data_IF_148013714948
#
_entry.id   IF_148013714948
#
_cell.length_a   1.000
_cell.length_b   1.000
_cell.length_c   1.000
_cell.angle_alpha   90.00
_cell.angle_beta   90.00
_cell.angle_gamma   90.00
#
_symmetry.space_group_name_H-M   'P 1'
#
loop_
_entity.id
_entity.type
_entity.pdbx_description
1 polymer ?
#
# COMPACT_ATOMS: atom_id res chain seq x y z
N UNK A 1 5.00 23.19 -15.98
CA UNK A 1 4.77 22.06 -16.62
C UNK A 1 5.53 21.21 -16.09
N UNK A 2 6.28 21.50 -15.04
CA UNK A 2 7.03 20.41 -13.56
C UNK A 2 5.90 19.51 -13.44
N UNK A 3 4.64 20.43 -12.84
CA UNK A 3 3.35 19.87 -11.88
C UNK A 3 2.48 18.81 -12.38
N UNK A 4 2.52 19.10 -13.82
CA UNK A 4 1.70 18.18 -14.87
C UNK A 4 2.44 16.96 -14.50
N UNK A 5 3.84 16.84 -15.00
CA UNK A 5 4.42 15.39 -15.25
C UNK A 5 4.72 14.83 -13.82
N UNK A 6 5.00 15.41 -12.35
CA UNK A 6 4.87 14.62 -11.38
C UNK A 6 3.50 14.32 -10.98
N UNK A 7 2.53 14.89 -11.33
CA UNK A 7 1.30 14.48 -10.98
C UNK A 7 0.73 13.34 -11.89
N UNK A 8 0.67 13.04 -12.90
CA UNK A 8 1.09 11.69 -13.88
C UNK A 8 1.49 10.67 -13.40
N UNK A 9 3.05 10.86 -13.36
CA UNK A 9 3.17 9.94 -13.01
C UNK A 9 2.87 9.58 -11.18
N UNK A 10 2.79 10.23 -10.35
CA UNK A 10 2.25 9.94 -9.24
C UNK A 10 0.61 9.30 -9.20
N UNK A 11 -0.14 9.21 -10.32
CA UNK A 11 -1.33 8.48 -10.45
C UNK A 11 -0.77 6.88 -11.38
N UNK A 12 0.35 7.38 -12.55
CA UNK A 12 1.10 6.00 -12.87
C UNK A 12 1.59 4.99 -11.75
N UNK A 13 1.80 5.84 -10.94
CA UNK A 13 3.32 4.99 -9.67
C UNK A 13 1.76 4.61 -8.35
N UNK A 14 0.82 5.30 -8.58
CA UNK A 14 -0.54 4.82 -7.76
C UNK A 14 -1.31 3.60 -8.47
N UNK A 15 -1.30 3.79 -9.73
CA UNK A 15 -2.00 2.92 -10.63
C UNK A 15 -1.28 1.52 -10.98
N UNK A 16 0.24 1.49 -10.41
CA UNK A 16 0.90 0.22 -10.87
C UNK A 16 0.98 -0.54 -9.49
N UNK A 17 0.69 0.35 -8.66
CA UNK A 17 1.60 -0.27 -6.96
C UNK A 17 -0.20 -0.72 -6.56
N UNK A 18 -1.64 -0.32 -7.25
CA UNK A 18 -2.82 -1.40 -6.75
C UNK A 18 -2.93 -1.97 -7.82
N UNK A 19 -2.09 -2.00 -9.07
CA UNK A 19 -1.67 -3.21 -9.72
C UNK A 19 -0.87 -4.22 -9.45
N UNK A 20 0.44 -4.19 -9.02
CA UNK A 20 1.09 -4.95 -8.12
C UNK A 20 0.35 -5.57 -7.23
N UNK A 21 -0.19 -4.95 -6.22
CA UNK A 21 -0.93 -5.78 -4.91
C UNK A 21 -2.39 -6.63 -5.74
N UNK A 22 -2.61 -6.64 -6.33
CA UNK A 22 -3.62 -7.13 -6.53
C UNK A 22 -3.56 -8.43 -7.81
N UNK A 23 -2.75 -9.05 -7.89
CA UNK A 23 -2.11 -9.93 -9.25
C UNK A 23 -1.54 -11.33 -8.34
N UNK A 24 -2.47 -11.47 -7.33
CA UNK A 24 -1.89 -13.33 -6.87
C UNK A 24 -2.94 -13.91 -6.91
N UNK A 25 -3.51 -14.65 -8.33
CA UNK A 25 -4.26 -15.53 -8.41
C UNK A 25 -3.37 -16.19 -9.87
N UNK A 26 -2.56 -17.59 -9.37
CA UNK A 26 -2.82 -18.56 -10.44
C UNK A 26 -1.91 -19.19 -10.43
N UNK A 27 -1.96 -20.74 -9.97
CA UNK A 27 -0.94 -21.61 -10.20
C UNK A 27 -0.55 -22.75 -8.72
N UNK A 28 -1.55 -24.29 -8.18
CA UNK A 28 -1.29 -24.73 -8.17
C UNK A 28 -2.64 -26.23 -8.37
N UNK A 29 -2.17 -27.01 -9.25
CA UNK A 29 -2.79 -28.43 -8.97
C UNK A 29 -2.01 -29.22 -10.14
N UNK A 30 -1.41 -30.02 -10.07
CA UNK A 30 -0.69 -31.19 -10.81
C UNK A 30 -0.69 -32.33 -10.52
N UNK A 31 -1.18 -32.81 -11.86
CA UNK A 31 -1.34 -34.68 -11.88
C UNK A 31 -1.65 -35.17 -11.19
N UNK A 32 -2.72 -36.76 -11.47
CA UNK A 32 -2.43 -38.14 -11.12
C UNK A 32 -3.20 -38.35 -11.98
N UNK A 33 -2.57 -39.96 -13.08
CA UNK A 33 -3.82 -40.38 -13.99
C UNK A 33 -4.34 -41.54 -13.20
N UNK A 34 -5.08 -42.09 -14.17
CA UNK A 34 -5.21 -43.54 -14.76
C UNK A 34 -7.10 -44.04 -14.74
N UNK A 35 -7.37 -43.98 -16.17
CA UNK A 35 -8.24 -44.84 -16.68
C UNK A 35 -9.79 -45.02 -16.26
N UNK A 36 -10.78 -45.61 -17.49
CA UNK A 36 -12.25 -45.54 -17.05
C UNK A 36 -12.99 -46.27 -17.45
N UNK A 37 -14.31 -46.33 -17.17
CA UNK A 37 -15.78 -47.01 -17.50
C UNK A 37 -17.20 -46.43 -17.64
N UNK A 38 -17.38 -45.84 -18.68
CA UNK A 38 -18.74 -46.47 -19.47
C UNK A 38 -20.22 -46.23 -18.32
N UNK A 39 -21.01 -46.21 -19.42
CA UNK A 39 -22.26 -46.14 -19.07
C UNK A 39 -23.72 -45.63 -18.33
N UNK A 40 -24.48 -44.83 -19.08
CA UNK A 40 -25.85 -45.19 -19.22
C UNK A 40 -27.04 -44.44 -17.69
N UNK A 41 -27.92 -43.34 -18.66
CA UNK A 41 -29.41 -43.32 -18.57
C UNK A 41 -30.12 -43.25 -17.35
N UNK A 42 -30.86 -41.97 -17.00
CA UNK A 42 -32.83 -42.14 -16.77
C UNK A 42 -32.55 -40.80 -16.16
N UNK A 43 -33.79 -39.67 -17.09
CA UNK A 43 -35.22 -39.95 -17.27
C UNK A 43 -35.92 -38.28 -16.29
N UNK A 44 -36.18 -37.97 -16.72
CA UNK A 44 -37.02 -36.54 -16.27
C UNK A 44 -38.00 -37.02 -15.61
N UNK A 45 -39.53 -36.19 -15.25
CA UNK A 45 -39.67 -35.14 -15.82
C UNK A 45 -40.31 -33.68 -15.22
N UNK A 46 -40.28 -32.71 -16.27
CA UNK A 46 -41.61 -31.38 -16.26
C UNK A 46 -42.29 -30.43 -15.41
N UNK A 47 -42.50 -29.39 -15.48
CA UNK A 47 -43.13 -28.34 -16.05
C UNK A 47 -43.16 -27.29 -15.50
N UNK A 48 -43.71 -26.73 -17.21
CA UNK A 48 -44.34 -25.78 -17.40
C UNK A 48 -43.84 -24.01 -17.70
N UNK A 49 -44.21 -23.35 -18.87
CA UNK A 49 -44.00 -21.89 -19.22
C UNK A 49 -45.49 -21.34 -18.91
N UNK A 50 -45.73 -20.07 -18.80
CA UNK A 50 -46.03 -18.95 -20.13
C UNK A 50 -45.79 -17.69 -20.07
N UNK A 51 -45.59 -16.84 -20.85
CA UNK A 51 -45.57 -16.49 -22.06
C UNK A 51 -45.06 -15.34 -22.72
N UNK A 52 -44.65 -15.42 -24.11
CA UNK A 52 -43.84 -14.41 -24.90
C UNK A 52 -45.32 -13.34 -25.85
N UNK A 53 -44.87 -12.49 -25.79
CA UNK A 53 -45.25 -11.37 -26.33
C UNK A 53 -44.12 -10.60 -27.49
N UNK A 54 -44.90 -10.86 -28.69
CA UNK A 54 -43.91 -10.57 -30.00
C UNK A 54 -44.42 -9.07 -30.47
N UNK A 55 -43.30 -8.24 -30.97
CA UNK A 55 -43.50 -7.46 -32.56
C UNK A 55 -42.40 -7.08 -32.74
N UNK A 56 -42.39 -7.27 -34.57
CA UNK A 56 -41.59 -6.98 -35.28
C UNK A 56 -41.38 -6.12 -36.34
N UNK A 57 -40.88 -5.62 -37.64
CA UNK A 57 -39.99 -4.37 -37.14
C UNK A 57 -40.62 -3.53 -38.72
N UNK A 58 -39.79 -2.39 -39.24
CA UNK A 58 -39.42 -2.90 -40.58
C UNK A 58 -38.42 -2.08 -41.20
N UNK A 59 -37.93 -2.80 -41.87
CA UNK A 59 -36.85 -1.92 -43.17
C UNK A 59 -36.08 -1.25 -43.48
N UNK A 60 -35.11 -1.28 -44.04
CA UNK A 60 -34.37 -1.88 -45.07
C UNK A 60 -33.88 -1.18 -46.15
N UNK A 61 -32.66 -1.70 -46.37
CA UNK A 61 -32.30 -1.34 -47.69
C UNK A 61 -30.58 -1.65 -48.09
N UNK A 62 -29.88 -2.67 -48.67
CA UNK A 62 -28.72 -2.96 -49.19
C UNK A 62 -28.15 -2.70 -50.01
N UNK A 63 -26.98 -3.07 -50.66
CA UNK A 63 -25.48 -2.55 -50.31
C UNK A 63 -24.97 -2.53 -51.56
N UNK A 64 -23.32 -2.03 -51.55
CA UNK A 64 -22.58 -2.52 -53.24
C UNK A 64 -21.18 -1.40 -52.79
N UNK A 65 -19.97 -2.07 -53.00
CA UNK A 65 -19.25 -2.85 -53.19
C UNK A 65 -17.90 -1.45 -54.32
N UNK A 66 -17.15 -1.90 -53.90
CA UNK A 66 -15.35 -1.81 -54.52
C UNK A 66 -15.37 -0.57 -55.78
N UNK A 67 -14.36 0.47 -55.32
CA UNK A 67 -13.43 0.72 -56.63
C UNK A 67 -12.22 1.54 -55.76
N UNK A 68 -11.33 1.06 -56.51
CA UNK A 68 -9.67 1.78 -56.46
C UNK A 68 -9.21 2.39 -57.83
N UNK A 69 -8.21 3.27 -57.71
CA UNK A 69 -7.61 3.96 -58.72
C UNK A 69 -7.81 5.40 -59.01
N UNK A 70 -6.67 6.08 -59.57
CA UNK A 70 -5.72 6.31 -59.53
C UNK A 70 -4.90 7.83 -59.38
N UNK A 71 -3.40 7.85 -59.55
CA UNK A 71 -2.52 8.77 -59.63
C UNK A 71 -2.94 10.11 -60.19
N UNK A 72 -2.17 11.29 -59.29
CA UNK A 72 -1.18 12.10 -59.82
C UNK A 72 -0.12 12.43 -59.00
N UNK A 73 1.21 12.69 -59.25
CA UNK A 73 2.18 13.43 -58.75
C UNK A 73 2.42 14.41 -58.80
N UNK A 74 2.35 15.69 -57.90
CA UNK A 74 3.02 16.75 -58.72
C UNK A 74 3.81 17.41 -57.33
N UNK A 75 5.02 17.85 -57.18
CA UNK A 75 6.31 18.31 -56.24
C UNK A 75 5.67 19.95 -56.23
N UNK A 76 5.78 19.92 -55.10
CA UNK A 76 6.75 21.95 -54.57
C UNK A 76 6.92 22.11 -53.29
N UNK A 77 8.00 22.62 -53.58
CA UNK A 77 8.89 22.32 -52.05
C UNK A 77 8.54 23.95 -51.37
N UNK A 78 8.05 23.79 -50.20
CA UNK A 78 7.60 25.17 -49.38
C UNK A 78 8.24 24.69 -48.04
N UNK A 79 9.17 25.79 -46.72
CA UNK A 79 9.58 25.08 -45.42
C UNK A 79 8.08 24.47 -44.71
N UNK A 80 7.88 23.32 -44.52
CA UNK A 80 6.84 22.50 -43.73
C UNK A 80 7.38 23.25 -42.06
N UNK A 81 6.18 23.82 -41.70
CA UNK A 81 5.52 24.57 -40.52
C UNK A 81 4.70 23.00 -40.03
N UNK A 82 5.69 22.68 -39.34
CA UNK A 82 5.49 21.28 -38.16
C UNK A 82 3.82 21.91 -37.46
N UNK A 83 2.73 21.44 -37.70
CA UNK A 83 2.14 21.70 -37.23
C UNK A 83 1.79 20.30 -36.25
N UNK A 84 2.43 19.86 -34.56
CA UNK A 84 2.28 19.52 -33.47
C UNK A 84 0.86 19.32 -33.37
N UNK A 85 -0.14 20.33 -33.53
CA UNK A 85 -1.78 19.81 -33.14
C UNK A 85 -2.60 19.09 -34.69
N UNK A 86 -1.91 19.21 -35.79
CA UNK A 86 -2.60 18.46 -36.38
C UNK A 86 -2.55 16.89 -36.77
N UNK A 87 -2.04 16.41 -35.50
CA UNK A 87 -2.63 14.87 -35.79
C UNK A 87 -3.78 14.70 -34.72
N UNK A 88 -4.90 14.52 -35.44
CA UNK A 88 -6.30 14.07 -34.81
C UNK A 88 -6.31 12.67 -34.67
N UNK A 89 -5.82 12.36 -33.46
CA UNK A 89 -6.14 10.83 -32.83
C UNK A 89 -7.31 10.40 -32.73
N UNK A 90 -8.37 10.28 -33.19
CA UNK A 90 -9.61 10.05 -32.72
C UNK A 90 -9.45 8.99 -31.70
N UNK A 91 -9.42 9.38 -30.18
CA UNK A 91 -9.35 8.80 -29.19
C UNK A 91 -11.00 8.03 -29.46
N UNK A 92 -11.67 7.22 -29.84
CA UNK A 92 -12.35 5.87 -30.14
C UNK A 92 -12.34 5.34 -28.40
N UNK A 93 -12.90 5.95 -27.51
CA UNK A 93 -12.73 5.33 -25.86
C UNK A 93 -13.70 4.19 -26.14
N UNK A 94 -12.31 2.84 -25.89
CA UNK A 94 -12.25 2.32 -25.34
C UNK A 94 -12.99 1.80 -24.00
N UNK A 95 -13.77 0.98 -23.80
CA UNK A 95 -14.74 1.02 -22.43
C UNK A 95 -13.13 1.61 -21.45
N UNK A 96 -13.08 2.35 -20.66
CA UNK A 96 -11.57 2.00 -19.81
C UNK A 96 -11.94 0.92 -19.20
N UNK A 97 -10.69 0.78 -19.06
CA UNK A 97 -10.75 -0.43 -17.85
C UNK A 97 -11.12 0.07 -16.58
N UNK A 98 -11.96 -0.60 -15.76
CA UNK A 98 -12.00 0.19 -14.32
C UNK A 98 -10.85 0.49 -13.47
N UNK A 99 -11.52 1.60 -13.01
CA UNK A 99 -10.35 2.27 -12.51
C UNK A 99 -9.75 1.34 -11.21
N UNK A 100 -9.06 1.00 -10.77
CA UNK A 100 -8.57 0.62 -9.49
C UNK A 100 -9.44 0.79 -8.40
N UNK A 101 -10.26 2.00 -8.12
CA UNK A 101 -11.10 2.45 -7.18
C UNK A 101 -12.29 1.65 -7.75
N UNK A 102 -12.71 1.44 -8.80
CA UNK A 102 -14.29 0.82 -9.17
C UNK A 102 -13.94 -0.66 -8.83
N UNK A 103 -12.52 -1.22 -9.11
CA UNK A 103 -12.54 -2.81 -8.75
C UNK A 103 -12.16 -2.77 -7.38
N UNK A 104 -11.68 -1.90 -6.70
CA UNK A 104 -11.83 -2.06 -4.93
C UNK A 104 -13.19 -1.58 -4.73
N UNK A 105 -14.40 -0.67 -4.86
CA UNK A 105 -15.77 -0.70 -4.60
C UNK A 105 -16.24 -2.22 -5.29
N UNK A 106 -16.11 -2.83 -6.37
CA UNK A 106 -17.11 -3.84 -7.30
C UNK A 106 -16.69 -5.24 -6.22
N UNK A 107 -15.35 -5.63 -5.27
CA UNK A 107 -14.64 -6.22 -4.62
C UNK A 107 -14.94 -5.72 -2.98
N UNK A 108 -15.59 -4.65 -2.86
CA UNK A 108 -16.11 -4.45 -1.58
C UNK A 108 -14.72 -4.09 -0.41
N UNK A 109 -13.68 -4.01 -1.23
CA UNK A 109 -12.55 -3.13 -0.43
C UNK A 109 -12.55 -2.06 -0.03
N UNK A 110 -12.19 -2.07 1.68
CA UNK A 110 -12.07 -0.58 1.99
C UNK A 110 -11.33 0.21 1.71
N UNK A 111 -11.35 1.87 1.84
CA UNK A 111 -10.68 2.92 0.95
C UNK A 111 -9.48 2.55 2.36
N UNK A 112 -9.15 1.50 2.93
CA UNK A 112 -8.34 1.74 4.58
C UNK A 112 -8.94 1.91 6.09
N UNK A 113 -10.27 2.97 5.83
CA UNK A 113 -11.17 3.46 6.76
C UNK A 113 -11.74 1.65 7.38
N UNK A 114 -11.53 1.38 8.58
CA UNK A 114 -12.39 0.51 8.88
C UNK A 114 -13.94 0.41 8.81
N UNK A 115 -14.76 -0.69 8.57
CA UNK A 115 -16.19 -0.71 8.30
C UNK A 115 -17.13 -0.10 9.72
N UNK A 116 -16.28 -0.89 10.60
CA UNK A 116 -16.39 -0.85 11.85
C UNK A 116 -15.36 -0.84 13.12
N UNK A 117 -15.51 -0.90 14.46
CA UNK A 117 -14.68 -1.24 15.48
C UNK A 117 -14.89 -2.72 15.26
N UNK A 118 -13.52 -3.41 15.20
CA UNK A 118 -13.17 -4.71 15.11
C UNK A 118 -13.44 -5.52 16.21
N UNK A 119 -13.99 -6.75 16.65
CA UNK A 119 -14.48 -7.53 17.62
C UNK A 119 -13.03 -7.89 18.94
N UNK A 120 -12.21 -7.72 18.35
CA UNK A 120 -10.58 -8.71 18.63
C UNK A 120 -10.81 -10.05 18.18
N UNK A 121 -10.22 -10.77 19.10
CA UNK A 121 -9.96 -12.14 19.20
C UNK A 121 -8.53 -12.49 18.86
N UNK A 122 -8.33 -14.71 18.74
CA UNK A 122 -7.59 -14.99 17.82
C UNK A 122 -7.34 -15.19 16.83
N UNK A 123 -6.39 -15.16 16.15
CA UNK A 123 -5.93 -15.60 14.70
C UNK A 123 -4.84 -16.42 14.27
N UNK A 124 -4.88 -16.71 13.04
CA UNK A 124 -3.44 -17.18 12.82
C UNK A 124 -2.76 -16.80 11.45
N UNK A 125 -1.87 -16.37 11.19
CA UNK A 125 -1.46 -15.59 10.16
C UNK A 125 -1.38 -16.59 8.68
N UNK A 126 -1.17 -16.14 7.10
CA UNK A 126 -1.05 -17.46 6.56
C UNK A 126 0.47 -18.00 6.73
N UNK A 127 0.81 -17.35 7.33
CA UNK A 127 2.62 -17.58 7.63
C UNK A 127 3.12 -18.07 9.17
N UNK A 128 1.79 -18.40 9.65
CA UNK A 128 1.67 -19.14 10.59
C UNK A 128 1.75 -18.54 12.44
N UNK A 129 1.87 -17.51 12.05
CA UNK A 129 2.56 -16.30 13.58
C UNK A 129 0.41 -16.31 13.93
N UNK A 130 0.51 -16.39 14.94
CA UNK A 130 -0.52 -16.33 15.91
C UNK A 130 -0.34 -15.30 16.57
N UNK A 131 -1.58 -14.39 16.57
CA UNK A 131 -1.95 -13.03 17.02
C UNK A 131 -3.61 -12.97 17.61
N UNK A 132 -3.44 -12.32 18.69
CA UNK A 132 -3.89 -12.18 19.58
C UNK A 132 -4.75 -10.66 19.56
N UNK A 133 -5.68 -9.93 19.16
CA UNK A 133 -5.60 -8.85 19.13
C UNK A 133 -7.10 -8.22 20.46
N UNK A 134 -6.52 -7.24 20.99
CA UNK A 134 -7.48 -6.82 22.35
C UNK A 134 -8.13 -5.49 21.62
N UNK A 135 -9.31 -5.13 21.39
CA UNK A 135 -9.73 -3.64 21.40
C UNK A 135 -10.65 -3.31 22.64
N UNK A 136 -10.09 -1.56 22.73
CA UNK A 136 -10.57 -0.75 23.96
C UNK A 136 -11.14 0.25 23.35
N UNK A 137 -12.40 0.55 23.59
CA UNK A 137 -12.91 1.55 22.84
C UNK A 137 -12.81 3.03 23.49
N UNK A 138 -12.22 3.85 22.65
CA UNK A 138 -11.97 4.96 23.20
C UNK A 138 -13.12 6.19 22.82
N UNK A 139 -13.76 7.23 24.21
CA UNK A 139 -14.44 7.82 23.72
C UNK A 139 -13.99 9.14 22.61
N UNK A 140 -15.10 9.16 21.79
CA UNK A 140 -15.14 10.11 21.10
C UNK A 140 -14.73 11.35 21.10
N UNK A 141 -13.31 12.78 20.80
CA UNK A 141 -13.31 13.96 21.00
C UNK A 141 -13.47 14.21 20.46
N UNK A 142 -13.60 15.37 19.74
CA UNK A 142 -13.28 16.68 19.18
C UNK A 142 -11.89 17.34 19.47
N UNK A 143 -11.21 18.26 18.74
CA UNK A 143 -9.96 19.20 18.99
C UNK A 143 -10.30 20.40 20.11
N UNK A 144 -11.57 20.56 19.62
CA UNK A 144 -12.44 21.54 20.45
C UNK A 144 -12.57 21.71 22.21
N UNK A 145 -12.67 19.78 21.85
CA UNK A 145 -12.95 19.19 23.15
C UNK A 145 -11.81 18.60 23.97
N UNK A 146 -11.16 18.50 23.48
CA UNK A 146 -9.26 18.51 24.07
C UNK A 146 -9.18 19.57 24.96
N UNK A 147 -9.47 20.91 24.62
CA UNK A 147 -9.12 21.98 25.37
C UNK A 147 -9.73 22.28 26.57
N UNK A 148 -11.37 21.72 26.67
CA UNK A 148 -12.37 21.49 27.90
C UNK A 148 -12.00 20.66 29.15
N UNK A 149 -12.01 21.25 30.06
CA UNK A 149 -11.76 19.64 31.58
C UNK A 149 -12.67 18.75 31.15
N UNK A 150 -11.47 17.75 31.58
CA UNK A 150 -11.45 16.16 30.95
C UNK A 150 -13.09 15.76 32.20
N UNK A 151 -13.86 15.22 31.68
CA UNK A 151 -14.97 14.50 32.38
C UNK A 151 -14.43 13.39 32.83
N UNK A 152 -14.74 13.79 34.44
CA UNK A 152 -14.40 12.87 35.40
C UNK A 152 -15.34 11.62 35.82
N UNK A 153 -14.93 10.40 35.79
CA UNK A 153 -16.03 9.50 36.37
C UNK A 153 -15.65 9.09 37.83
N UNK A 154 -17.00 9.62 38.37
CA UNK A 154 -16.72 9.56 40.45
C UNK A 154 -16.46 8.09 41.06
N UNK A 155 -15.82 7.46 40.27
CA UNK A 155 -15.61 5.85 40.89
C UNK A 155 -14.04 5.52 41.01
N UNK A 156 -13.27 5.80 40.19
CA UNK A 156 -11.52 6.06 40.22
C UNK A 156 -11.28 7.43 39.46
N UNK A 157 -10.09 8.01 40.09
CA UNK A 157 -9.57 9.10 39.56
C UNK A 157 -8.92 9.45 38.41
N UNK A 158 -9.17 8.40 37.30
CA UNK A 158 -8.28 8.40 35.79
C UNK A 158 -9.25 9.32 35.03
N UNK A 159 -8.95 10.44 34.79
CA UNK A 159 -9.36 11.19 33.55
C UNK A 159 -9.63 10.30 32.41
N UNK A 160 -10.42 9.99 31.58
CA UNK A 160 -11.09 9.57 30.68
C UNK A 160 -10.84 10.07 29.40
N UNK A 161 -9.62 10.15 28.86
CA UNK A 161 -8.95 10.74 27.57
C UNK A 161 -9.68 10.09 26.42
N UNK A 162 -10.16 11.28 25.63
CA UNK A 162 -11.25 11.52 24.14
C UNK A 162 -9.78 11.18 23.58
N UNK A 163 -10.37 10.38 22.22
CA UNK A 163 -9.78 10.58 21.08
C UNK A 163 -8.90 11.61 20.50
N UNK A 164 -9.37 12.76 20.55
CA UNK A 164 -8.56 14.10 20.06
C UNK A 164 -7.32 14.25 21.33
N UNK A 165 -7.19 14.43 22.76
CA UNK A 165 -6.23 14.49 23.33
C UNK A 165 -5.35 13.12 23.27
N UNK A 166 -5.65 11.51 22.61
CA UNK A 166 -4.62 10.42 22.60
C UNK A 166 -4.16 10.99 20.99
N UNK A 167 -4.52 11.67 20.13
CA UNK A 167 -3.90 12.01 18.87
C UNK A 167 -2.68 13.28 19.12
N UNK A 168 -2.93 13.61 20.21
CA UNK A 168 -2.16 15.11 20.80
C UNK A 168 -0.64 14.47 21.26
N UNK A 169 -1.17 13.49 22.23
CA UNK A 169 -0.50 12.56 22.64
C UNK A 169 0.25 11.64 21.96
N UNK A 170 -0.19 10.99 21.09
CA UNK A 170 0.94 10.67 19.65
C UNK A 170 1.92 11.89 19.16
N UNK A 171 1.13 12.63 18.50
CA UNK A 171 1.92 13.42 18.09
C UNK A 171 3.08 13.97 18.83
N UNK A 172 3.18 14.48 20.03
CA UNK A 172 4.22 14.64 21.26
C UNK A 172 4.68 13.19 21.11
N UNK A 173 4.75 12.04 21.22
CA UNK A 173 5.41 11.35 21.07
C UNK A 173 6.01 10.85 19.91
N UNK A 174 5.74 11.10 19.13
CA UNK A 174 6.57 11.00 17.60
C UNK A 174 7.75 12.09 17.29
N UNK A 175 7.75 12.73 18.45
CA UNK A 175 9.22 14.19 18.18
C UNK A 175 10.22 13.59 18.78
N UNK A 176 9.99 11.88 19.23
CA UNK A 176 11.06 11.23 20.09
C UNK A 176 11.33 9.89 19.64
N UNK A 177 9.96 9.45 18.84
CA UNK A 177 10.13 7.78 18.68
C UNK A 177 9.80 7.86 17.80
N UNK A 178 9.82 6.09 17.04
CA UNK A 178 9.37 6.07 15.56
C UNK A 178 8.32 5.03 15.88
N UNK A 179 7.70 5.99 14.66
CA UNK A 179 5.64 5.53 14.80
C UNK A 179 4.92 6.28 13.48
N UNK A 180 3.74 6.35 13.43
CA UNK A 180 3.17 6.67 12.26
C UNK A 180 2.06 7.77 12.65
N UNK A 181 1.69 8.33 12.04
CA UNK A 181 0.15 8.73 12.12
C UNK A 181 -0.46 9.76 10.54
N UNK A 182 -1.11 8.81 10.36
CA UNK A 182 -1.90 9.11 9.58
C UNK A 182 -3.52 9.94 9.35
N UNK A 183 -3.49 10.78 8.70
CA UNK A 183 -4.88 11.78 8.59
C UNK A 183 -5.11 11.94 7.93
N UNK A 184 -6.61 11.98 7.74
CA UNK A 184 -7.43 12.69 6.43
C UNK A 184 -8.60 12.84 6.80
N UNK A 185 -8.83 14.60 7.02
CA UNK A 185 -9.50 15.22 6.62
C UNK A 185 -10.87 15.74 5.95
N UNK A 186 -10.20 15.22 4.20
CA UNK A 186 -11.18 15.30 3.20
C UNK A 186 -11.58 13.69 3.02
N UNK A 187 -12.97 13.91 2.28
CA UNK A 187 -14.03 12.86 2.01
C UNK A 187 -14.09 13.22 0.55
N UNK A 188 -13.53 11.99 -0.41
CA UNK A 188 -14.36 11.60 -1.64
C UNK A 188 -15.21 10.04 -1.64
N UNK A 189 -16.06 10.12 -2.34
CA UNK A 189 -16.69 8.66 -2.23
C UNK A 189 -16.08 7.87 -3.27
N UNK A 190 -15.62 7.11 -3.01
CA UNK A 190 -14.86 5.56 -3.25
C UNK A 190 -13.56 5.94 -3.39
N UNK A 191 -12.78 6.83 -2.86
CA UNK A 191 -11.22 7.43 -3.04
C UNK A 191 -10.99 7.91 -1.61
N UNK A 192 -11.21 8.77 -0.74
CA UNK A 192 -10.83 9.32 0.41
C UNK A 192 -11.72 9.15 1.64
N UNK A 193 -11.56 8.75 2.53
CA UNK A 193 -12.31 8.09 3.77
C UNK A 193 -11.66 9.35 4.85
N UNK A 194 -12.82 10.30 5.83
CA UNK A 194 -12.29 11.24 7.06
C UNK A 194 -12.12 9.79 8.49
N UNK A 195 -10.49 9.63 8.37
CA UNK A 195 -10.60 8.54 9.85
C UNK A 195 -8.74 9.24 10.33
N UNK A 196 -8.08 8.53 10.96
CA UNK A 196 -7.07 8.87 11.21
C UNK A 196 -6.45 8.06 11.97
N UNK A 197 -5.12 7.45 11.89
CA UNK A 197 -4.59 5.74 12.18
C UNK A 197 -3.29 6.55 13.00
N UNK A 198 -2.57 6.02 14.36
CA UNK A 198 -1.70 6.37 14.40
C UNK A 198 -0.93 5.41 15.63
N UNK A 199 0.34 5.27 15.83
CA UNK A 199 1.37 4.08 16.38
C UNK A 199 2.70 5.02 16.80
N UNK A 200 3.17 4.28 18.21
CA UNK A 200 4.63 4.54 18.15
C UNK A 200 4.95 2.82 18.82
N UNK A 201 6.12 2.98 18.69
CA UNK A 201 7.23 2.04 18.86
C UNK A 201 6.89 0.90 18.93
N UNK A 202 6.63 0.36 17.15
CA UNK A 202 6.56 -0.50 16.30
C UNK A 202 7.64 -1.60 16.94
N UNK A 203 7.18 -3.04 17.01
CA UNK A 203 8.05 -4.14 16.46
C UNK A 203 9.10 -3.88 15.48
N UNK A 204 8.69 -3.99 14.40
CA UNK A 204 9.78 -4.40 13.15
C UNK A 204 9.67 -2.78 13.02
N UNK A 205 10.58 -2.46 11.86
CA UNK A 205 10.95 -1.89 10.48
C UNK A 205 11.71 -2.88 9.40
N UNK A 206 11.32 -2.44 8.25
CA UNK A 206 11.50 -2.59 7.18
C UNK A 206 12.03 -1.37 6.31
N UNK A 207 13.57 -1.16 6.44
CA UNK A 207 13.74 0.33 5.00
C UNK A 207 14.78 -0.77 3.78
N UNK A 208 14.70 -0.36 2.96
CA UNK A 208 14.86 -0.59 1.68
C UNK A 208 15.50 0.92 0.96
N UNK A 209 16.51 0.51 0.13
CA UNK A 209 17.42 1.22 -0.73
C UNK A 209 18.23 0.50 -1.75
N UNK A 210 17.78 0.74 -2.91
CA UNK A 210 17.66 0.10 -4.27
C UNK A 210 17.43 -1.68 -4.11
N UNK A 211 18.41 -2.29 -3.97
CA UNK A 211 18.04 -4.08 -4.25
C UNK A 211 18.31 -4.10 -2.93
N UNK A 212 18.64 -3.19 -1.78
CA UNK A 212 18.97 -3.36 -0.36
C UNK A 212 17.69 -3.60 0.60
N UNK A 213 17.27 -4.60 1.02
CA UNK A 213 16.50 -4.62 2.49
C UNK A 213 16.75 -4.74 3.84
N UNK A 214 16.76 -3.96 4.15
CA UNK A 214 17.05 -4.33 5.75
C UNK A 214 15.61 -4.94 6.77
N UNK A 215 15.35 -5.51 7.68
CA UNK A 215 14.30 -5.77 8.46
C UNK A 215 14.50 -6.07 9.60
N UNK A 216 14.41 -5.14 10.70
CA UNK A 216 14.91 -4.71 12.09
C UNK A 216 14.12 -5.00 12.99
N UNK A 217 14.20 -5.73 14.62
CA UNK A 217 13.38 -5.99 15.76
C UNK A 217 13.78 -4.51 15.83
N UNK A 218 12.91 -3.46 16.76
CA UNK A 218 13.01 -2.57 17.49
C UNK A 218 12.66 -2.28 18.62
N UNK A 219 12.73 -3.83 19.43
CA UNK A 219 12.17 -4.25 20.93
C UNK A 219 12.17 -5.46 20.78
N UNK A 220 11.85 -5.86 22.39
CA UNK A 220 12.11 -7.38 22.76
C UNK A 220 10.83 -8.04 21.73
N UNK A 221 9.76 -7.63 21.67
CA UNK A 221 8.36 -8.18 20.93
C UNK A 221 8.76 -8.12 19.34
N UNK A 222 9.58 -7.58 18.64
CA UNK A 222 9.57 -7.77 17.48
C UNK A 222 11.02 -8.91 17.43
N UNK A 223 11.90 -9.21 18.30
CA UNK A 223 12.63 -9.96 18.37
C UNK A 223 11.79 -11.43 18.62
N UNK A 224 10.89 -11.87 18.96
CA UNK A 224 9.95 -12.73 18.85
C UNK A 224 9.18 -13.39 17.27
N UNK A 225 9.17 -11.91 16.53
CA UNK A 225 8.83 -12.29 15.11
C UNK A 225 9.85 -12.64 14.39
N UNK A 226 11.10 -12.31 14.46
CA UNK A 226 11.95 -12.57 13.43
C UNK A 226 12.29 -13.87 12.90
N UNK A 227 11.93 -14.81 13.55
CA UNK A 227 12.06 -16.09 13.08
C UNK A 227 11.25 -16.20 12.39
N UNK A 228 10.20 -16.19 12.17
CA UNK A 228 8.73 -16.13 10.95
C UNK A 228 9.45 -15.39 9.82
N UNK A 229 10.14 -14.06 10.02
CA UNK A 229 10.14 -13.55 8.86
C UNK A 229 11.85 -13.84 8.42
N UNK A 230 12.68 -14.21 8.87
CA UNK A 230 13.68 -15.37 8.51
C UNK A 230 13.51 -16.23 7.59
N UNK A 231 12.06 -16.98 8.24
CA UNK A 231 11.84 -18.28 6.78
C UNK A 231 10.74 -17.75 5.89
N UNK A 232 10.27 -16.87 5.86
CA UNK A 232 9.73 -16.12 4.70
C UNK A 232 10.72 -15.65 3.90
N UNK A 233 11.91 -15.01 4.13
CA UNK A 233 12.59 -14.31 3.47
C UNK A 233 13.85 -15.46 2.51
N UNK A 234 14.24 -16.61 3.88
CA UNK A 234 14.48 -17.74 2.65
C UNK A 234 13.84 -18.98 1.68
N UNK A 235 12.32 -18.33 1.86
CA UNK A 235 11.54 -19.35 0.71
C UNK A 235 11.62 -18.21 -0.49
N UNK A 236 11.64 -17.04 -0.32
CA UNK A 236 11.97 -16.08 -1.15
C UNK A 236 13.52 -16.11 -2.22
N UNK A 237 14.21 -16.38 -1.05
CA UNK A 237 15.45 -16.68 -1.82
C UNK A 237 15.47 -18.21 -2.71
N UNK A 238 15.19 -19.06 -1.66
CA UNK A 238 14.84 -21.04 -2.40
C UNK A 238 13.76 -20.53 -4.02
N UNK A 239 13.12 -19.66 -3.84
CA UNK A 239 12.29 -18.97 -5.01
C UNK A 239 13.34 -18.24 -6.21
N UNK A 240 14.53 -18.21 -6.00
CA UNK A 240 15.37 -17.32 -6.91
C UNK A 240 14.93 -15.37 -7.04
N UNK A 241 13.63 -15.15 -5.99
CA UNK A 241 14.10 -13.80 -5.80
C UNK A 241 14.62 -12.91 -5.09
N UNK A 242 15.32 -13.50 -4.21
CA UNK A 242 16.82 -12.57 -3.25
C UNK A 242 18.24 -13.69 -3.80
N UNK A 243 18.96 -12.97 -3.74
CA UNK A 243 20.37 -13.55 -3.91
C UNK A 243 20.86 -13.68 -2.59
N UNK A 244 20.71 -12.88 -1.62
CA UNK A 244 21.34 -13.24 -0.30
C UNK A 244 20.22 -12.92 0.71
N UNK A 245 20.43 -13.41 1.87
CA UNK A 245 19.99 -13.47 3.22
C UNK A 245 20.77 -13.47 4.29
N UNK A 246 21.04 -12.19 5.21
CA UNK A 246 21.86 -12.08 6.43
C UNK A 246 21.30 -11.94 7.18
N UNK A 247 21.31 -12.81 8.47
CA UNK A 247 20.89 -12.45 10.05
C UNK A 247 22.51 -12.38 10.60
N UNK A 248 21.75 -11.54 11.68
CA UNK A 248 22.90 -10.42 11.97
C UNK A 248 23.05 -11.67 13.25
N UNK A 249 24.43 -11.59 14.03
CA UNK A 249 24.59 -12.47 14.87
C UNK A 249 23.95 -12.80 16.62
N UNK A 250 22.96 -11.72 16.57
CA UNK A 250 21.89 -10.76 17.59
C UNK A 250 20.62 -11.56 17.27
N UNK A 251 20.37 -12.11 16.18
CA UNK A 251 19.05 -12.26 15.80
C UNK A 251 18.18 -11.08 15.75
N UNK A 252 18.71 -9.88 15.32
CA UNK A 252 17.84 -8.91 15.88
C UNK A 252 17.66 -8.06 14.52
N UNK A 253 18.46 -8.63 13.11
CA UNK A 253 18.12 -7.59 12.14
C UNK A 253 18.15 -9.03 10.93
N UNK A 254 17.65 -8.62 9.74
CA UNK A 254 17.81 -9.83 8.78
C UNK A 254 18.21 -8.93 7.55
N UNK A 255 19.11 -8.57 6.87
CA UNK A 255 19.04 -8.10 5.28
C UNK A 255 19.54 -8.71 4.37
N UNK A 256 18.30 -8.59 3.14
CA UNK A 256 18.44 -8.92 1.68
C UNK A 256 18.55 -8.71 1.00
N UNK A 257 19.04 -8.94 0.27
CA UNK A 257 19.09 -8.72 -1.34
C UNK A 257 18.56 -9.12 -2.40
N UNK A 258 17.70 -8.15 -3.21
CA UNK A 258 17.02 -9.00 -4.04
C UNK A 258 17.44 -9.14 -6.14
N UNK A 259 17.37 -9.87 -6.05
CA UNK A 259 18.06 -10.71 -7.11
C UNK A 259 17.88 -9.32 -8.39
N UNK A 260 19.09 -8.95 -9.10
CA UNK A 260 18.62 -7.46 -10.26
C UNK A 260 18.03 -8.33 -11.38
N UNK A 261 16.69 -7.36 -11.92
CA UNK A 261 16.27 -7.58 -13.12
C UNK A 261 16.73 -7.83 -14.06
N UNK A 262 16.81 -8.73 -15.25
CA UNK A 262 17.35 -9.31 -15.96
C UNK A 262 17.84 -7.84 -17.08
N UNK A 263 18.43 -7.86 -17.88
CA UNK A 263 18.70 -6.63 -18.69
C UNK A 263 17.54 -6.28 -19.44
N UNK A 264 17.22 -5.07 -19.95
CA UNK A 264 16.54 -4.73 -20.38
C UNK A 264 15.81 -5.34 -22.05
N UNK A 265 14.74 -6.59 -21.95
CA UNK A 265 14.71 -6.72 -22.98
C UNK A 265 13.11 -6.65 -23.26
N UNK A 266 12.43 -6.72 -24.84
CA UNK A 266 11.53 -6.56 -25.16
C UNK A 266 10.36 -7.11 -24.34
N UNK A 267 10.30 -6.81 -22.94
CA UNK A 267 9.66 -7.36 -21.95
C UNK A 267 8.07 -6.53 -22.28
N UNK A 268 6.86 -7.38 -22.40
CA UNK A 268 5.67 -6.42 -22.03
C UNK A 268 5.55 -5.77 -21.11
N UNK A 269 4.87 -4.92 -20.39
CA UNK A 269 4.54 -4.15 -19.28
C UNK A 269 3.71 -4.94 -18.17
N UNK A 270 3.27 -6.40 -18.66
CA UNK A 270 2.82 -6.87 -17.68
C UNK A 270 3.98 -8.04 -16.84
N UNK A 271 5.34 -8.11 -17.90
CA UNK A 271 6.00 -9.04 -17.13
C UNK A 271 6.82 -8.01 -16.31
N UNK A 272 7.42 -6.77 -16.70
CA UNK A 272 7.67 -6.01 -16.15
C UNK A 272 7.64 -6.06 -14.41
N UNK A 273 6.15 -5.37 -14.43
CA UNK A 273 5.57 -5.79 -12.69
C UNK A 273 5.57 -6.85 -11.80
N UNK A 274 5.77 -8.27 -12.71
CA UNK A 274 5.82 -9.15 -11.76
C UNK A 274 7.38 -9.24 -11.35
N UNK A 275 8.65 -8.69 -12.06
CA UNK A 275 10.11 -8.69 -11.70
C UNK A 275 10.48 -8.69 -9.96
N UNK A 276 11.46 -9.38 -9.83
CA UNK A 276 12.06 -9.54 -8.53
C UNK A 276 12.20 -7.56 -8.24
N UNK A 277 11.78 -7.12 -7.14
CA UNK A 277 11.65 -5.93 -6.56
C UNK A 277 11.79 -6.15 -5.06
N UNK A 278 11.62 -4.93 -4.41
CA UNK A 278 11.63 -4.31 -3.05
C UNK A 278 10.35 -5.19 -2.43
N UNK A 279 9.40 -4.26 -3.61
CA UNK A 279 7.84 -4.93 -3.21
C UNK A 279 7.81 -6.08 -3.35
N UNK A 280 8.76 -7.85 -3.92
CA UNK A 280 8.55 -8.99 -3.54
C UNK A 280 8.76 -8.92 -2.06
N UNK A 281 9.74 -8.83 -1.71
CA UNK A 281 9.93 -8.51 0.19
C UNK A 281 8.22 -7.89 0.66
N UNK A 282 7.84 -6.85 0.46
CA UNK A 282 6.63 -6.31 1.32
C UNK A 282 5.55 -7.09 0.96
N UNK A 283 5.75 -7.95 -0.07
CA UNK A 283 4.16 -8.97 -0.70
C UNK A 283 4.58 -10.52 0.20
N UNK A 284 5.46 -10.61 0.56
CA UNK A 284 5.93 -11.76 1.10
C UNK A 284 5.20 -11.60 3.03
N UNK A 285 6.41 -10.42 3.46
CA UNK A 285 5.77 -9.73 4.27
C UNK A 285 4.50 -9.63 4.98
N UNK A 286 3.37 -8.55 3.57
CA UNK A 286 2.01 -8.94 3.37
C UNK A 286 1.19 -10.49 3.84
N UNK A 287 1.78 -10.94 3.21
CA UNK A 287 1.73 -12.47 3.23
C UNK A 287 1.65 -13.37 4.37
N UNK A 288 2.89 -13.36 5.21
CA UNK A 288 3.17 -13.55 6.49
C UNK A 288 2.50 -13.33 7.78
N UNK A 289 1.85 -12.05 7.55
CA UNK A 289 1.04 -11.21 8.51
C UNK A 289 -0.43 -11.28 7.83
N UNK A 290 -0.77 -11.90 6.87
CA UNK A 290 -1.82 -11.46 6.82
C UNK A 290 -2.76 -13.17 7.26
N UNK A 291 -3.96 -12.86 7.46
CA UNK A 291 -4.89 -13.40 8.37
C UNK A 291 -5.02 -14.76 7.15
N UNK A 292 -5.24 -15.93 7.90
CA UNK A 292 -5.63 -17.11 7.22
C UNK A 292 -6.99 -17.32 6.90
N UNK A 293 -7.83 -16.93 7.80
CA UNK A 293 -9.05 -17.76 7.69
C UNK A 293 -9.92 -17.29 6.63
N UNK A 294 -11.03 -17.87 6.03
CA UNK A 294 -12.21 -17.80 5.37
C UNK A 294 -12.83 -16.57 5.55
N UNK A 295 -12.80 -16.46 6.82
CA UNK A 295 -13.74 -15.73 7.68
C UNK A 295 -13.33 -14.22 7.90
N UNK A 296 -12.51 -13.99 7.02
CA UNK A 296 -11.88 -12.50 6.95
C UNK A 296 -13.16 -11.82 5.69
N UNK A 297 -13.98 -11.98 5.38
CA UNK A 297 -15.01 -11.62 4.51
C UNK A 297 -16.25 -11.16 5.75
N UNK A 298 -15.94 -11.48 6.88
CA UNK A 298 -16.88 -11.22 8.26
C UNK A 298 -16.68 -10.98 9.50
N UNK A 299 -15.32 -11.13 9.44
CA UNK A 299 -14.26 -10.62 10.57
C UNK A 299 -14.00 -9.39 10.73
N UNK A 300 -14.07 -8.48 10.72
CA UNK A 300 -13.10 -7.14 10.64
C UNK A 300 -11.71 -7.70 11.03
N UNK A 301 -11.11 -8.38 10.45
CA UNK A 301 -9.75 -8.42 10.90
C UNK A 301 -8.91 -7.20 10.91
N UNK A 302 -8.63 -6.93 12.44
CA UNK A 302 -7.95 -5.38 12.46
C UNK A 302 -7.05 -4.94 11.75
N UNK A 303 -6.52 -3.31 12.04
CA UNK A 303 -5.95 -2.81 11.08
C UNK A 303 -4.37 -3.48 11.50
N UNK A 304 -4.23 -5.00 11.68
CA UNK A 304 -2.60 -5.18 11.81
C UNK A 304 -2.22 -5.07 9.83
N UNK A 305 -1.30 -4.41 9.76
CA UNK A 305 -0.53 -3.87 8.62
C UNK A 305 0.87 -3.77 8.58
N UNK A 306 1.70 -3.15 7.46
CA UNK A 306 2.41 -2.87 7.37
C UNK A 306 2.35 -0.60 6.78
N UNK A 307 2.82 -0.24 7.60
CA UNK A 307 2.48 1.11 7.44
C UNK A 307 4.13 2.32 7.38
N UNK A 308 3.31 3.24 6.55
CA UNK A 308 5.06 3.87 6.33
C UNK A 308 5.13 4.98 4.99
N UNK A 309 6.19 4.89 4.85
CA UNK A 309 6.25 6.00 3.33
C UNK A 309 7.45 5.02 2.35
N UNK A 310 7.00 5.00 1.36
CA UNK A 310 7.72 5.30 -0.18
C UNK A 310 8.31 6.23 -0.33
N UNK A 311 9.44 6.06 -0.96
CA UNK A 311 10.49 7.25 -1.16
C UNK A 311 10.15 7.47 -2.71
N UNK A 312 10.62 8.76 -3.73
CA UNK A 312 10.27 9.13 -5.03
C UNK A 312 11.82 7.31 -5.12
N UNK A 313 12.30 7.88 -5.02
CA UNK A 313 13.78 7.04 -6.08
C UNK A 313 13.58 5.34 -6.05
N UNK A 314 12.37 4.87 -5.69
CA UNK A 314 11.89 3.63 -5.19
C UNK A 314 11.25 3.35 -7.17
N UNK A 315 11.04 4.36 -7.48
CA UNK A 315 9.98 4.23 -9.03
C UNK A 315 11.76 3.93 -9.98
N UNK A 316 12.77 3.85 -9.48
CA UNK A 316 13.89 4.12 -10.39
C UNK A 316 14.52 2.01 -9.93
N UNK A 317 13.30 1.38 -9.60
CA UNK A 317 13.69 -0.08 -9.86
C UNK A 317 12.70 -0.93 -11.19
N UNK A 318 11.76 0.47 -11.63
CA UNK A 318 11.32 0.00 -12.60
C UNK A 318 11.76 0.90 -14.08
N UNK A 319 11.81 2.38 -13.76
CA UNK A 319 11.95 3.02 -14.64
C UNK A 319 13.55 3.62 -14.45
N UNK A 320 14.52 2.81 -14.89
CA UNK A 320 16.08 3.43 -14.09
C UNK A 320 16.09 4.84 -14.68
N UNK A 321 16.62 5.93 -14.29
CA UNK A 321 17.23 6.91 -14.93
C UNK A 321 18.53 7.10 -14.29
N UNK A 322 19.07 8.12 -15.53
CA UNK A 322 20.61 8.98 -14.91
C UNK A 322 20.48 9.77 -13.94
N UNK A 323 21.16 9.38 -12.53
CA UNK A 323 20.81 10.30 -11.43
C UNK A 323 21.86 11.77 -11.77
N UNK A 324 21.29 12.78 -11.64
CA UNK A 324 21.77 14.56 -11.70
C UNK A 324 22.08 14.09 -10.32
N UNK A 325 21.87 13.78 -9.58
CA UNK A 325 22.32 14.22 -7.86
C UNK A 325 22.48 13.31 -7.34
N UNK A 326 23.98 12.82 -6.17
CA UNK A 326 23.99 12.10 -5.54
C UNK A 326 23.32 11.93 -4.75
N UNK A 327 23.12 10.78 -3.86
CA UNK A 327 21.76 10.58 -3.04
C UNK A 327 22.77 10.33 -1.16
N UNK A 328 22.29 10.44 -0.17
CA UNK A 328 23.19 10.90 0.88
C UNK A 328 22.93 9.08 1.20
N UNK A 329 24.05 8.43 2.06
CA UNK A 329 24.38 7.56 2.32
C UNK A 329 23.10 6.83 2.92
N UNK A 330 22.22 7.44 3.84
CA UNK A 330 21.41 7.55 5.09
C UNK A 330 19.76 7.48 4.25
N UNK A 331 19.62 7.88 2.59
CA UNK A 331 18.16 8.07 1.98
C UNK A 331 17.80 6.14 2.22
N UNK A 332 16.90 6.16 2.29
CA UNK A 332 15.84 5.33 2.16
C UNK A 332 14.26 5.08 1.52
N UNK A 333 14.56 4.42 0.48
CA UNK A 333 13.50 4.34 -0.46
C UNK A 333 12.36 3.68 -0.38
N UNK A 334 11.98 2.96 0.34
CA UNK A 334 11.22 2.34 1.55
C UNK A 334 11.17 2.34 3.01
N UNK A 335 10.53 2.97 3.69
CA UNK A 335 10.29 2.78 5.23
C UNK A 335 9.43 2.07 5.89
N UNK A 336 8.72 0.97 6.45
CA UNK A 336 7.37 0.57 6.74
C UNK A 336 7.90 -0.08 8.24
N UNK A 337 6.23 -0.15 8.92
CA UNK A 337 6.38 -0.69 10.22
C UNK A 337 5.35 -1.47 10.18
N UNK A 338 5.85 -2.67 11.01
CA UNK A 338 4.37 -3.22 11.84
C UNK A 338 4.42 -3.00 13.03
N UNK A 339 3.22 -2.52 13.47
CA UNK A 339 2.61 -2.19 14.67
C UNK A 339 1.83 -3.34 15.91
N UNK A 340 1.95 -2.65 16.77
CA UNK A 340 1.97 -3.77 17.77
C UNK A 340 0.57 -2.75 19.06
N UNK A 341 0.75 -1.51 18.29
CA UNK A 341 -0.42 -0.75 19.08
C UNK A 341 -1.49 -0.35 18.23
N UNK A 342 -2.38 0.48 17.76
CA UNK A 342 -2.91 1.19 17.20
C UNK A 342 -4.06 1.76 17.41
N UNK A 343 -4.09 3.51 17.54
CA UNK A 343 -5.07 3.79 17.42
C UNK A 343 -5.80 4.53 16.71
N UNK A 344 -7.01 4.37 16.57
CA UNK A 344 -7.84 4.66 15.42
C UNK A 344 -9.47 5.16 15.85
N UNK A 345 -9.07 6.12 14.05
CA UNK A 345 -10.55 7.75 15.19
C UNK A 345 -10.89 7.60 13.48
N UNK A 346 -12.34 7.29 13.75
CA UNK A 346 -12.88 7.29 12.40
C UNK A 346 -13.90 8.98 12.76
N UNK A 347 -13.63 9.64 12.13
CA UNK A 347 -14.11 11.11 12.38
C UNK A 347 -15.67 11.14 11.63
N UNK A 348 -15.63 10.14 10.98
CA UNK A 348 -17.14 10.25 10.11
C UNK A 348 -18.19 9.78 11.36
N UNK A 349 -18.01 8.69 11.72
CA UNK A 349 -18.92 7.74 12.37
C UNK A 349 -18.79 7.92 13.91
N UNK A 350 -18.04 9.18 14.28
CA UNK A 350 -17.49 9.63 15.66
C UNK A 350 -17.34 8.51 16.82
N UNK A 351 -16.41 7.51 16.36
CA UNK A 351 -15.90 6.30 16.53
C UNK A 351 -14.45 6.26 16.75
N UNK A 352 -14.39 5.84 17.41
CA UNK A 352 -12.56 5.58 18.18
C UNK A 352 -12.23 4.49 19.02
N UNK A 353 -11.17 3.75 18.52
CA UNK A 353 -10.60 2.88 19.29
C UNK A 353 -8.86 2.43 19.62
N UNK A 354 -8.85 1.61 20.36
CA UNK A 354 -7.44 1.30 20.41
C UNK A 354 -7.04 -0.51 20.14
N UNK A 355 -6.62 -0.70 18.92
CA UNK A 355 -5.88 -2.32 19.19
C UNK A 355 -4.87 -2.40 19.47
N UNK A 356 -4.29 -3.55 20.55
CA UNK A 356 -3.31 -4.20 20.74
C UNK A 356 -2.99 -5.53 20.02
N UNK A 357 -1.80 -5.44 19.56
CA UNK A 357 -2.03 -7.10 19.26
C UNK A 357 -0.95 -7.96 19.91
N UNK A 358 -1.18 -9.04 20.62
CA UNK A 358 -0.13 -10.24 21.10
C UNK A 358 0.63 -10.94 20.01
N UNK A 359 1.96 -11.39 19.65
CA UNK A 359 2.63 -12.21 19.01
C UNK A 359 2.49 -13.53 19.30
N UNK A 360 2.74 -14.64 18.87
CA UNK A 360 3.32 -15.99 19.32
C UNK A 360 3.66 -16.74 18.02
N UNK A 361 5.12 -16.73 17.56
CA UNK A 361 5.77 -17.49 16.88
C UNK A 361 6.54 -18.57 17.46
N UNK A 362 7.02 -20.13 16.98
CA UNK A 362 7.76 -21.32 17.49
C UNK A 362 8.07 -21.24 19.04
N UNK A 363 6.69 -21.47 19.91
CA UNK A 363 6.66 -21.37 20.47
C UNK A 363 6.99 -19.93 21.62
N UNK A 364 6.85 -18.85 21.41
CA UNK A 364 7.70 -17.66 21.99
C UNK A 364 6.31 -17.01 21.58
N UNK A 365 5.94 -16.17 23.07
CA UNK A 365 5.12 -15.18 23.13
C UNK A 365 5.41 -13.64 23.54
N UNK A 366 4.89 -12.22 23.02
CA UNK A 366 4.84 -11.17 22.93
C UNK A 366 4.11 -10.80 24.43
N UNK A 367 2.64 -11.73 25.10
CA UNK A 367 2.08 -11.94 26.15
C UNK A 367 2.69 -11.13 27.22
N UNK A 368 2.71 -9.85 27.74
CA UNK A 368 3.24 -9.54 29.15
C UNK A 368 4.83 -8.67 28.87
N UNK A 369 4.69 -8.72 27.95
CA UNK A 369 5.54 -8.10 27.49
C UNK A 369 5.24 -6.27 27.05
N UNK A 370 6.73 -5.92 27.75
CA UNK A 370 5.99 -4.07 27.83
C UNK A 370 6.25 -3.72 25.99
N UNK A 371 5.44 -2.53 25.52
CA UNK A 371 5.50 -1.87 24.38
C UNK A 371 6.45 -0.93 24.52
N UNK A 372 7.98 -0.78 24.20
CA UNK A 372 8.38 0.03 24.17
C UNK A 372 9.18 0.13 23.10
N UNK A 373 10.03 1.49 23.10
CA UNK A 373 10.64 2.01 21.49
C UNK A 373 12.30 3.28 22.38
N UNK A 374 13.00 3.31 21.69
CA UNK A 374 13.90 3.84 21.76
C UNK A 374 13.71 5.57 21.63
N UNK A 375 14.20 6.11 22.50
CA UNK A 375 13.83 7.56 22.32
C UNK A 375 15.35 8.19 21.50
N UNK A 376 14.82 8.61 20.39
CA UNK A 376 15.44 9.92 19.76
C UNK A 376 15.11 10.77 19.41
N UNK A 377 15.59 11.91 20.29
CA UNK A 377 15.28 13.15 20.46
C UNK A 377 15.75 14.12 19.19
N UNK A 378 14.06 14.76 18.29
CA UNK A 378 15.25 15.78 17.60
C UNK A 378 16.38 16.55 18.25
N UNK A 379 17.53 16.80 16.94
CA UNK A 379 19.08 17.17 17.62
C UNK A 379 18.30 18.58 16.32
N UNK A 380 18.48 19.71 16.78
CA UNK A 380 18.03 20.80 16.11
C UNK A 380 20.10 20.94 15.53
N UNK A 381 19.95 21.12 13.93
CA UNK A 381 21.37 21.34 13.59
C UNK A 381 21.69 23.07 14.33
N UNK A 382 22.80 22.64 14.69
CA UNK A 382 23.54 23.84 15.30
C UNK A 382 24.28 24.48 14.02
N UNK A 383 24.40 25.83 13.45
CA UNK A 383 24.63 26.44 13.17
C UNK A 383 26.08 27.19 13.43
N UNK A 384 26.54 27.53 14.78
CA UNK A 384 27.13 27.96 15.44
C UNK A 384 28.93 26.12 16.05
N UNK A 385 27.86 25.30 15.30
CA UNK A 385 28.66 24.23 15.92
C UNK A 385 30.06 23.11 15.17
N UNK A 386 29.88 23.96 13.89
CA UNK A 386 31.46 23.29 13.28
C UNK A 386 31.43 22.63 12.23
N UNK A 387 30.05 22.36 12.15
CA UNK A 387 29.80 21.19 10.93
C UNK A 387 29.39 21.97 9.36
N UNK A 388 29.91 21.03 8.64
CA UNK A 388 30.41 22.32 7.06
C UNK A 388 28.41 22.82 6.80
N UNK A 389 27.90 23.56 7.32
CA UNK A 389 26.52 24.22 6.46
C UNK A 389 26.84 24.89 4.96
N UNK A 390 26.18 23.58 4.01
CA UNK A 390 26.13 24.34 2.98
C UNK A 390 24.83 25.07 2.76
N UNK A 391 25.13 26.18 2.36
CA UNK A 391 23.92 27.33 2.31
C UNK A 391 23.16 26.21 1.40
N UNK A 392 21.99 27.29 1.25
CA UNK A 392 20.99 26.91 0.67
C UNK A 392 21.33 27.62 -1.13
N UNK A 393 20.73 26.62 -1.85
CA UNK A 393 20.92 26.95 -3.43
C UNK A 393 20.17 27.69 -3.92
N UNK A 394 18.95 28.58 -3.09
CA UNK A 394 18.09 28.96 -3.75
C UNK A 394 18.59 30.49 -2.68
N UNK A 395 18.43 31.54 -3.28
CA UNK A 395 18.46 32.41 -2.44
C UNK A 395 17.72 32.96 -1.53
N UNK A 396 17.69 33.62 0.25
CA UNK A 396 16.92 34.13 0.81
C UNK A 396 15.84 34.87 0.29
N UNK A 397 14.59 34.56 0.33
CA UNK A 397 13.28 35.23 -0.29
C UNK A 397 12.57 34.47 -1.50
N UNK A 398 13.75 33.95 -2.46
CA UNK A 398 13.35 33.59 -4.01
C UNK A 398 12.27 32.86 -3.66
N UNK A 399 11.82 31.69 -2.75
CA UNK A 399 10.14 30.99 -2.86
C UNK A 399 8.99 32.14 -2.59
N UNK A 400 9.35 33.37 -1.69
CA UNK A 400 8.41 34.11 -1.53
C UNK A 400 8.49 34.97 -2.46
N UNK A 401 9.14 35.65 -3.33
CA UNK A 401 9.39 36.43 -4.26
C UNK A 401 8.71 35.94 -5.53
N UNK A 402 8.72 34.37 -5.81
CA UNK A 402 7.89 33.80 -6.64
C UNK A 402 6.56 33.86 -6.64
N UNK A 403 5.92 33.62 -5.70
CA UNK A 403 5.03 33.24 -5.11
C UNK A 403 4.29 35.00 -5.27
N UNK A 404 4.57 35.98 -4.64
CA UNK A 404 3.82 37.23 -4.33
C UNK A 404 4.04 38.25 -5.78
N UNK A 405 5.01 37.57 -7.02
CA UNK A 405 5.23 37.42 -8.76
C UNK A 405 3.89 36.44 -9.24
N UNK A 406 3.15 35.60 -8.57
CA UNK A 406 2.42 34.44 -9.14
C UNK A 406 0.81 35.16 -8.57
N UNK A 407 0.69 36.19 -7.72
CA UNK A 407 -0.07 36.51 -7.07
C UNK A 407 -0.62 37.79 -7.87
#
# INVERSE_FOLDING_TARGET
RSASASALMMAAMATAMAILLSSSDLSTTAAAAFVPRRTTLFSAPAFARPPTIASEPPRGTAPLEMSAEVHTTESSSTPEHIDYNAVHVAKSGGRGSPTAGQVAAERGLSLGAPRSQPSGGHFLTKGGVQVTAHVETVPFGTKAAASSEEAKDDKVGKSIRNSASRVEDLVDMLDTRRGVLLTSSYEFPGRYARWSLGFVDPPLEIAGRGQKCTIRALNERGTVLLPAVIGAMEQLKEGGTLEDVLVDDDGQKVEVTVVPPPPAGTFNEEERSKQPSLFSVVRSLVDLFGLSSSRAETVDGGQLGLYGSFGYDLTFQFEPIKLARERPDHQRDLLLYLPDKILVVDQDRRSSWTITYDFGYGGKSTTGMERVGEGSPFRSFDELGGRDFSDRDTPLGEFSDSVDRAK
#
